data_IF_758227712623
#
_entry.id   IF_758227712623
#
_cell.length_a   1.000
_cell.length_b   1.000
_cell.length_c   1.000
_cell.angle_alpha   90.00
_cell.angle_beta   90.00
_cell.angle_gamma   90.00
#
_symmetry.space_group_name_H-M   'P 1'
#
loop_
_entity.id
_entity.type
_entity.pdbx_description
1 polymer ?
#
# COMPACT_ATOMS: atom_id res chain seq x y z
N UNK A 1 35.06 -16.93 0.26
CA UNK A 1 33.47 -16.65 -0.47
C UNK A 1 32.57 -16.38 0.73
N UNK A 2 32.71 -15.70 1.35
CA UNK A 2 31.65 -14.98 2.09
C UNK A 2 30.06 -14.94 1.65
N UNK A 3 29.17 -15.05 1.50
CA UNK A 3 27.78 -14.70 1.23
C UNK A 3 27.26 -14.01 2.41
N UNK A 4 27.31 -12.91 2.41
CA UNK A 4 26.73 -11.95 3.22
C UNK A 4 25.10 -11.99 2.82
N UNK A 5 24.82 -12.32 4.00
CA UNK A 5 22.77 -13.04 3.66
C UNK A 5 22.91 -11.83 4.96
N UNK A 6 21.94 -10.65 4.03
CA UNK A 6 21.62 -9.32 5.05
C UNK A 6 19.82 -9.82 5.11
N UNK A 7 19.93 -9.79 6.22
CA UNK A 7 18.31 -9.73 6.35
C UNK A 7 17.55 -8.23 5.89
N UNK A 8 16.76 -9.05 5.10
CA UNK A 8 15.31 -8.04 4.84
C UNK A 8 14.16 -7.49 6.09
N UNK A 9 15.21 -6.66 6.87
CA UNK A 9 14.22 -6.02 7.85
C UNK A 9 13.37 -4.92 6.78
N UNK A 10 12.29 -5.25 6.45
CA UNK A 10 10.89 -4.48 5.56
C UNK A 10 10.40 -3.82 6.82
N UNK A 11 10.79 -2.40 7.16
CA UNK A 11 10.19 -1.27 8.21
C UNK A 11 8.60 -1.05 7.13
N UNK A 12 7.75 -1.50 8.09
CA UNK A 12 5.87 -1.43 7.94
C UNK A 12 5.88 -0.23 8.04
N UNK A 13 5.85 1.04 7.40
CA UNK A 13 5.34 2.07 8.44
C UNK A 13 4.16 2.46 7.91
N UNK A 14 3.85 2.39 9.02
CA UNK A 14 2.04 3.03 8.98
C UNK A 14 1.78 4.11 9.22
N UNK A 15 2.13 5.30 8.88
CA UNK A 15 1.54 6.46 9.17
C UNK A 15 0.67 6.71 10.00
N UNK A 16 0.61 6.72 11.11
CA UNK A 16 -0.95 7.16 11.73
C UNK A 16 -0.99 8.76 11.92
N UNK A 17 -1.66 9.20 10.94
CA UNK A 17 -1.81 10.91 11.35
C UNK A 17 -2.92 11.02 12.47
N UNK A 18 -2.70 11.46 13.66
CA UNK A 18 -3.24 12.08 14.59
C UNK A 18 -3.99 13.60 14.19
N UNK A 19 -5.18 12.90 14.34
CA UNK A 19 -5.69 14.48 14.41
C UNK A 19 -5.98 15.17 16.00
N UNK A 20 -5.15 16.30 15.54
CA UNK A 20 -6.07 17.25 17.21
C UNK A 20 -7.39 17.88 17.04
N UNK A 21 -7.60 17.85 17.74
CA UNK A 21 -9.47 18.73 17.64
C UNK A 21 -8.97 20.04 18.66
N UNK A 22 -9.49 20.72 17.93
CA UNK A 22 -9.30 22.04 18.86
C UNK A 22 -10.69 22.76 18.49
N UNK A 23 -11.49 22.61 20.02
CA UNK A 23 -13.03 23.18 20.10
C UNK A 23 -13.23 25.00 20.53
N UNK A 24 -13.53 25.78 19.21
CA UNK A 24 -14.24 26.90 19.72
C UNK A 24 -15.46 26.98 19.06
N UNK A 25 -16.35 27.34 19.75
CA UNK A 25 -17.25 28.38 20.27
C UNK A 25 -18.46 28.84 18.89
N UNK A 26 -19.22 28.99 18.88
CA UNK A 26 -20.72 29.38 18.75
C UNK A 26 -20.51 30.70 17.52
N UNK A 27 -21.42 30.86 16.79
CA UNK A 27 -21.48 32.28 16.70
C UNK A 27 -22.99 32.07 15.18
N UNK A 28 -24.01 32.52 15.74
CA UNK A 28 -25.57 32.31 15.46
C UNK A 28 -25.42 33.42 13.93
N UNK A 29 -25.69 32.74 12.48
CA UNK A 29 -26.19 33.99 11.79
C UNK A 29 -27.71 32.63 10.79
N UNK A 30 -28.75 32.96 10.64
CA UNK A 30 -29.64 32.30 9.75
C UNK A 30 -29.19 32.94 8.16
N UNK A 31 -28.99 32.46 7.51
CA UNK A 31 -29.55 32.46 6.06
C UNK A 31 -29.39 31.82 4.60
N UNK A 32 -30.33 30.90 4.18
CA UNK A 32 -30.20 30.51 2.94
C UNK A 32 -29.86 29.14 2.16
N UNK A 33 -30.75 28.23 2.61
CA UNK A 33 -30.56 27.27 1.64
C UNK A 33 -30.39 26.99 0.20
N UNK A 34 -29.68 26.50 -0.54
CA UNK A 34 -29.44 26.32 -1.86
C UNK A 34 -28.46 24.99 -1.96
N UNK A 35 -28.73 23.76 -2.21
CA UNK A 35 -28.00 22.79 -3.05
C UNK A 35 -26.65 22.41 -1.82
N UNK A 36 -27.02 22.29 -0.84
CA UNK A 36 -25.98 21.25 -0.18
C UNK A 36 -25.42 20.04 -0.74
N UNK A 37 -24.64 19.60 -1.24
CA UNK A 37 -24.36 18.44 -1.62
C UNK A 37 -24.30 17.11 0.14
N UNK A 38 -24.77 16.23 -0.05
CA UNK A 38 -24.56 15.17 1.39
C UNK A 38 -23.30 15.84 2.00
N UNK A 39 -23.08 15.74 3.26
CA UNK A 39 -21.91 15.97 3.82
C UNK A 39 -20.86 14.90 3.81
N UNK A 40 -19.91 14.84 3.06
CA UNK A 40 -19.03 13.69 3.40
C UNK A 40 -19.12 12.97 4.47
N UNK A 41 -18.90 11.79 4.65
CA UNK A 41 -19.09 11.40 6.18
C UNK A 41 -17.18 11.05 6.21
N UNK A 42 -17.18 12.24 7.19
CA UNK A 42 -16.10 12.06 7.92
C UNK A 42 -15.98 10.99 8.63
N UNK A 43 -15.20 9.75 8.58
CA UNK A 43 -14.73 8.85 9.20
C UNK A 43 -14.26 7.01 9.02
N UNK A 44 -14.59 7.03 7.68
CA UNK A 44 -14.64 5.85 7.07
C UNK A 44 -13.15 5.82 6.33
N UNK A 45 -12.15 5.36 6.53
CA UNK A 45 -10.79 4.67 5.59
C UNK A 45 -10.90 5.28 4.29
N UNK A 46 -11.33 5.27 3.56
CA UNK A 46 -11.30 5.01 1.83
C UNK A 46 -11.37 3.52 1.48
N UNK A 47 -12.54 2.75 1.31
CA UNK A 47 -13.13 1.58 0.78
C UNK A 47 -12.17 1.38 -0.43
N UNK A 48 -11.67 0.63 -0.05
CA UNK A 48 -10.59 0.06 -1.35
C UNK A 48 -11.48 -0.26 -2.48
N UNK A 49 -11.85 0.15 -3.70
CA UNK A 49 -12.58 -0.52 -4.98
C UNK A 49 -11.83 -1.41 -5.35
N UNK A 50 -12.12 -2.40 -4.92
CA UNK A 50 -11.58 -3.81 -5.28
C UNK A 50 -12.30 -4.11 -7.14
N UNK A 51 -11.32 -4.10 -7.77
CA UNK A 51 -11.56 -4.52 -9.38
C UNK A 51 -10.85 -5.42 -9.85
N UNK A 52 -11.18 -6.57 -11.04
CA UNK A 52 -11.19 -7.77 -11.23
C UNK A 52 -9.91 -7.32 -12.19
N UNK A 53 -8.81 -7.75 -11.77
CA UNK A 53 -7.39 -6.89 -12.47
C UNK A 53 -7.15 -7.88 -13.73
N UNK A 54 -6.25 -7.26 -15.14
CA UNK A 54 -6.14 -8.36 -16.32
C UNK A 54 -4.53 -8.38 -16.51
N UNK A 55 -4.18 -8.97 -17.22
CA UNK A 55 -2.57 -9.35 -17.82
C UNK A 55 -2.25 -7.79 -17.92
N UNK A 56 -2.99 -7.37 -19.02
CA UNK A 56 -2.25 -6.06 -19.41
C UNK A 56 -2.33 -4.77 -18.43
N UNK A 57 -3.41 -4.67 -17.47
CA UNK A 57 -3.15 -3.74 -16.38
C UNK A 57 -1.81 -3.95 -15.57
N UNK A 58 -1.61 -5.51 -15.12
CA UNK A 58 -0.14 -5.88 -14.25
C UNK A 58 0.84 -5.81 -15.02
N UNK A 59 0.86 -5.79 -16.48
CA UNK A 59 1.82 -5.27 -17.83
C UNK A 59 1.82 -4.00 -17.68
N UNK A 60 1.65 -3.40 -17.82
CA UNK A 60 1.21 -1.43 -17.52
C UNK A 60 1.78 -1.04 -16.31
N UNK A 61 1.44 -1.53 -15.11
CA UNK A 61 1.82 -1.40 -14.00
C UNK A 61 3.48 -1.94 -13.57
N UNK A 62 4.21 -2.82 -14.18
CA UNK A 62 5.36 -3.14 -14.33
C UNK A 62 6.30 -2.35 -15.38
N UNK A 63 6.25 -1.57 -16.31
CA UNK A 63 6.80 -0.50 -17.11
C UNK A 63 6.51 0.92 -16.63
N UNK A 64 5.14 0.94 -15.96
CA UNK A 64 4.83 2.63 -15.74
C UNK A 64 5.54 2.59 -14.38
N UNK A 65 5.94 1.69 -13.28
CA UNK A 65 6.79 2.08 -11.83
C UNK A 65 8.18 2.01 -12.44
N UNK A 66 8.81 1.56 -13.52
CA UNK A 66 9.54 1.11 -13.68
C UNK A 66 10.13 3.23 -14.42
N UNK A 67 9.78 3.55 -14.87
CA UNK A 67 9.35 5.13 -15.45
C UNK A 67 9.42 6.27 -13.84
N UNK A 68 8.30 5.78 -13.08
CA UNK A 68 7.72 6.47 -11.77
C UNK A 68 8.97 6.29 -11.13
N UNK A 69 9.70 5.25 -10.38
CA UNK A 69 10.54 5.60 -9.00
C UNK A 69 11.99 6.33 -9.66
N UNK A 70 12.43 6.67 -10.63
CA UNK A 70 13.32 7.62 -10.76
C UNK A 70 12.63 8.66 -10.52
N UNK A 71 11.79 9.26 -10.64
CA UNK A 71 10.83 10.61 -10.17
C UNK A 71 10.53 10.60 -8.81
N UNK A 72 9.91 9.10 -8.20
CA UNK A 72 9.57 9.23 -6.72
C UNK A 72 10.36 9.53 -6.43
N UNK A 73 11.89 8.65 -6.43
CA UNK A 73 12.38 8.66 -5.25
C UNK A 73 13.58 10.11 -5.19
N UNK A 74 13.37 11.15 -5.58
CA UNK A 74 13.71 12.38 -5.83
C UNK A 74 12.86 13.13 -5.37
N UNK A 75 11.61 12.67 -4.51
CA UNK A 75 10.97 13.28 -3.58
C UNK A 75 11.26 13.22 -1.96
N UNK A 76 11.12 14.55 -1.17
CA UNK A 76 11.68 13.93 0.12
C UNK A 76 10.45 13.09 0.44
N UNK A 77 10.88 12.67 1.54
CA UNK A 77 9.94 11.83 2.31
C UNK A 77 9.29 12.39 2.82
N UNK A 78 7.72 12.15 2.64
CA UNK A 78 6.38 12.63 3.65
C UNK A 78 6.38 13.77 2.67
N UNK A 79 6.80 14.19 1.30
CA UNK A 79 6.82 15.78 0.16
C UNK A 79 5.11 15.17 -0.57
N UNK A 80 4.13 15.83 -0.65
CA UNK A 80 3.35 15.55 -1.59
C UNK A 80 3.77 15.85 -2.95
N UNK A 81 3.67 15.20 -4.05
CA UNK A 81 4.20 15.71 -5.35
C UNK A 81 3.18 16.82 -5.95
N UNK A 82 4.10 17.93 -6.46
CA UNK A 82 3.84 19.23 -6.80
C UNK A 82 2.91 19.04 -8.19
N UNK A 83 2.19 19.59 -8.36
CA UNK A 83 1.51 20.11 -9.62
C UNK A 83 2.50 19.79 -11.37
N UNK A 84 3.55 19.97 -11.24
CA UNK A 84 4.54 19.18 -12.30
C UNK A 84 4.96 17.47 -12.41
N UNK A 85 5.08 17.32 -10.79
CA UNK A 85 5.74 15.73 -11.12
C UNK A 85 3.76 14.96 -10.84
N UNK A 86 2.90 15.66 -10.32
CA UNK A 86 1.47 15.33 -10.92
C UNK A 86 1.31 14.92 -12.31
N UNK A 87 1.09 15.61 -13.00
CA UNK A 87 1.83 15.59 -14.31
C UNK A 87 2.38 14.67 -15.56
N UNK A 88 3.32 14.99 -14.46
CA UNK A 88 4.77 13.72 -14.98
C UNK A 88 3.97 12.05 -14.99
N UNK A 89 3.58 12.27 -13.73
CA UNK A 89 3.25 10.63 -13.22
C UNK A 89 1.84 10.48 -14.41
N UNK A 90 0.63 11.30 -14.16
CA UNK A 90 -0.24 11.03 -14.83
C UNK A 90 0.10 10.72 -16.52
N UNK A 91 1.14 11.61 -17.29
CA UNK A 91 1.77 11.33 -18.44
C UNK A 91 2.41 9.58 -18.39
N UNK A 92 2.85 9.55 -17.37
CA UNK A 92 3.34 8.09 -17.98
C UNK A 92 2.27 6.80 -17.53
N UNK A 93 1.11 6.96 -16.36
CA UNK A 93 -0.22 6.04 -16.08
C UNK A 93 -0.56 6.08 -17.53
N UNK A 94 -0.89 7.43 -18.47
CA UNK A 94 -1.56 7.03 -19.45
C UNK A 94 -1.13 6.42 -20.95
N UNK A 95 0.43 6.75 -20.80
CA UNK A 95 1.27 5.94 -21.80
C UNK A 95 1.35 4.19 -21.84
N UNK A 96 1.49 4.27 -20.61
CA UNK A 96 1.18 2.57 -20.07
C UNK A 96 -0.67 1.85 -20.00
N UNK A 97 -1.23 2.31 -20.81
CA UNK A 97 -2.56 2.15 -21.01
C UNK A 97 -3.68 2.25 -19.26
N UNK A 98 -3.60 3.44 -18.61
CA UNK A 98 -4.42 3.36 -18.01
C UNK A 98 -5.39 5.11 -18.33
N UNK A 99 -6.12 5.03 -17.74
CA UNK A 99 -7.03 6.31 -18.44
C UNK A 99 -6.02 7.55 -17.30
N UNK A 100 -5.90 7.43 -16.49
CA UNK A 100 -5.69 8.11 -15.34
C UNK A 100 -4.51 7.95 -14.13
N UNK A 101 -3.86 8.42 -13.36
CA UNK A 101 -2.90 7.93 -12.48
C UNK A 101 -3.66 7.41 -11.40
N UNK A 102 -5.12 8.14 -11.09
CA UNK A 102 -6.07 7.58 -10.17
C UNK A 102 -6.28 5.97 -10.28
N UNK A 103 -6.91 5.83 -11.66
CA UNK A 103 -7.32 4.18 -12.18
C UNK A 103 -5.32 3.67 -11.89
N UNK A 104 -4.54 3.96 -12.37
CA UNK A 104 -3.14 3.31 -12.10
C UNK A 104 -3.02 2.60 -10.36
N UNK A 105 -3.49 3.85 -9.37
CA UNK A 105 -3.46 3.87 -8.14
C UNK A 105 -4.34 2.53 -7.47
N UNK A 106 -5.71 2.74 -7.96
CA UNK A 106 -6.58 1.26 -8.05
C UNK A 106 -5.88 0.30 -8.40
N UNK A 107 -5.14 0.51 -9.50
CA UNK A 107 -4.82 -1.20 -10.10
C UNK A 107 -3.22 -1.87 -8.89
N UNK A 108 -2.65 -0.64 -8.55
CA UNK A 108 -1.70 -0.71 -7.43
C UNK A 108 -2.45 -1.41 -6.26
N UNK A 109 -2.94 -0.57 -5.67
CA UNK A 109 -4.17 -1.22 -4.28
C UNK A 109 -4.46 -2.50 -4.12
N UNK A 110 -5.13 -3.01 -5.36
CA UNK A 110 -5.53 -4.13 -5.45
C UNK A 110 -4.46 -5.68 -6.58
N UNK A 111 -3.34 -5.08 -6.49
CA UNK A 111 -2.05 -5.75 -6.41
C UNK A 111 -1.50 -5.75 -5.29
N UNK A 112 -1.10 -5.14 -4.83
CA UNK A 112 -1.14 -4.65 -2.90
C UNK A 112 -1.58 -5.65 -1.97
N UNK A 113 -3.47 -5.32 -2.43
CA UNK A 113 -3.90 -6.16 -1.56
C UNK A 113 -3.73 -8.07 -1.38
N UNK A 114 -3.60 -8.04 -2.80
CA UNK A 114 -2.81 -9.49 -2.87
C UNK A 114 -1.76 -10.03 -2.48
N UNK A 115 -0.88 -8.98 -2.90
CA UNK A 115 0.50 -9.46 -2.57
C UNK A 115 0.57 -9.47 -0.64
N UNK A 116 -0.09 -8.85 -0.23
CA UNK A 116 0.17 -8.87 1.54
C UNK A 116 -0.32 -10.43 1.59
N UNK A 117 -1.22 -10.77 0.70
CA UNK A 117 -1.45 -12.34 1.16
C UNK A 117 -0.72 -13.56 0.88
N UNK A 118 0.11 -13.18 -0.35
CA UNK A 118 1.30 -14.27 -0.38
C UNK A 118 2.41 -14.61 0.30
N UNK A 119 2.77 -15.53 0.45
CA UNK A 119 3.74 -15.87 1.01
C UNK A 119 5.49 -15.86 0.68
N UNK A 120 6.30 -15.16 1.25
CA UNK A 120 7.59 -14.90 0.22
C UNK A 120 8.49 -15.79 0.01
N UNK A 121 8.53 -17.12 0.85
CA UNK A 121 9.28 -18.05 0.64
C UNK A 121 8.83 -18.76 -0.43
N UNK A 122 7.21 -19.37 -0.46
CA UNK A 122 6.85 -20.48 -0.97
C UNK A 122 6.39 -19.87 -2.44
N UNK A 123 6.01 -18.42 -2.35
CA UNK A 123 5.34 -17.75 -3.24
C UNK A 123 3.33 -18.41 -3.92
N UNK A 124 2.93 -18.75 -2.44
CA UNK A 124 1.60 -19.25 -2.48
C UNK A 124 0.60 -17.86 -1.90
N UNK A 125 -0.32 -17.89 -2.51
CA UNK A 125 -1.13 -16.98 -1.64
C UNK A 125 -1.53 -18.20 -0.44
N UNK A 126 -1.77 -17.40 0.63
CA UNK A 126 -1.95 -17.86 1.84
C UNK A 126 -2.91 -17.32 3.03
N UNK A 127 -3.24 -15.75 2.45
CA UNK A 127 -3.69 -14.70 3.15
C UNK A 127 -2.84 -14.09 4.18
N UNK A 128 -3.63 -12.58 4.00
CA UNK A 128 -2.50 -11.56 5.36
C UNK A 128 -2.14 -12.22 6.63
N UNK A 129 -3.64 -12.63 6.98
CA UNK A 129 -3.37 -13.42 8.53
C UNK A 129 -1.97 -14.25 9.01
N UNK A 130 -2.40 -15.01 7.66
CA UNK A 130 -1.57 -16.45 7.61
C UNK A 130 0.34 -15.53 7.34
N UNK A 131 0.07 -14.73 6.70
CA UNK A 131 1.54 -13.88 6.13
C UNK A 131 2.00 -13.70 7.51
N UNK A 132 1.17 -12.50 8.49
CA UNK A 132 1.34 -12.07 9.02
C UNK A 132 1.96 -12.82 10.56
N UNK A 133 1.24 -13.84 10.82
CA UNK A 133 1.65 -14.90 11.67
C UNK A 133 2.98 -15.71 11.43
N UNK A 134 3.53 -15.97 10.21
CA UNK A 134 4.58 -16.20 9.95
C UNK A 134 5.75 -15.14 10.07
N UNK A 135 5.15 -13.85 9.91
CA UNK A 135 6.65 -12.69 10.20
C UNK A 135 6.50 -12.95 11.61
N UNK A 136 5.66 -12.73 12.28
CA UNK A 136 5.71 -12.32 14.21
C UNK A 136 6.53 -14.26 14.59
N UNK A 137 6.24 -15.36 14.24
CA UNK A 137 7.39 -16.09 14.53
C UNK A 137 8.46 -16.31 14.00
N UNK A 138 8.97 -15.57 12.87
CA UNK A 138 10.12 -14.87 12.21
C UNK A 138 10.59 -14.18 13.11
N UNK A 139 9.94 -12.91 13.67
CA UNK A 139 10.82 -11.71 14.75
C UNK A 139 11.25 -12.61 15.50
N UNK A 140 10.31 -13.35 16.17
CA UNK A 140 10.47 -14.10 17.66
C UNK A 140 11.32 -15.04 17.57
N UNK A 141 11.78 -15.81 16.13
CA UNK A 141 13.21 -16.91 16.41
C UNK A 141 14.44 -15.81 15.98
N UNK A 142 14.36 -14.75 15.26
CA UNK A 142 15.31 -13.78 15.07
C UNK A 142 16.42 -13.38 16.69
N UNK A 143 17.32 -14.17 16.80
CA UNK A 143 18.51 -14.02 17.90
C UNK A 143 19.58 -12.94 17.39
N UNK A 144 19.09 -12.36 16.80
CA UNK A 144 20.03 -11.03 15.97
C UNK A 144 19.79 -10.05 15.66
N UNK A 145 18.44 -9.71 16.12
CA UNK A 145 17.57 -8.39 16.21
C UNK A 145 17.46 -7.79 17.34
N UNK A 146 18.04 -6.54 17.18
CA UNK A 146 18.32 -5.79 18.42
C UNK A 146 16.89 -5.91 19.30
N UNK A 147 17.10 -5.80 20.71
CA UNK A 147 15.75 -5.97 21.39
C UNK A 147 14.69 -5.22 21.27
N UNK A 148 15.00 -3.74 20.81
CA UNK A 148 13.74 -2.94 20.96
C UNK A 148 13.72 -2.71 19.38
N UNK A 149 14.09 -3.27 18.38
CA UNK A 149 13.89 -3.37 17.06
C UNK A 149 12.69 -4.63 17.37
N UNK A 150 12.95 -5.82 17.80
CA UNK A 150 12.22 -6.64 17.94
C UNK A 150 10.67 -6.44 18.45
N UNK A 151 11.01 -5.35 19.64
CA UNK A 151 9.74 -5.42 20.57
C UNK A 151 8.84 -4.24 19.35
N UNK A 152 9.16 -3.27 19.03
CA UNK A 152 8.48 -2.67 17.42
C UNK A 152 7.83 -3.39 16.86
N UNK A 153 9.00 -3.80 15.79
CA UNK A 153 8.26 -5.03 15.10
C UNK A 153 6.95 -5.96 15.38
N UNK A 154 6.85 -6.83 16.67
CA UNK A 154 6.23 -7.41 16.99
C UNK A 154 4.73 -6.84 17.28
N UNK A 155 4.94 -5.46 17.96
CA UNK A 155 3.95 -4.32 18.37
C UNK A 155 2.90 -3.99 17.10
N UNK A 156 3.83 -3.47 15.70
CA UNK A 156 3.23 -3.15 14.66
C UNK A 156 2.29 -4.39 13.99
N UNK A 157 3.32 -5.79 14.04
CA UNK A 157 2.35 -7.04 13.62
C UNK A 157 1.42 -7.47 14.30
N UNK A 158 1.07 -7.74 15.57
CA UNK A 158 -0.03 -7.97 16.46
C UNK A 158 -0.93 -6.52 16.30
N UNK A 159 -0.23 -5.33 15.96
CA UNK A 159 -1.75 -4.28 15.54
C UNK A 159 -2.51 -4.16 14.49
N UNK A 160 -1.06 -5.15 13.10
CA UNK A 160 -2.11 -5.17 11.91
C UNK A 160 -3.01 -6.55 12.12
N UNK A 161 -2.36 -7.27 12.56
CA UNK A 161 -3.79 -8.69 12.77
C UNK A 161 -4.85 -8.42 13.74
N UNK A 162 -4.97 -7.05 14.50
CA UNK A 162 -6.62 -6.36 14.84
C UNK A 162 -7.14 -6.08 13.69
N UNK A 163 -6.50 -5.36 12.31
CA UNK A 163 -7.16 -4.35 11.42
C UNK A 163 -7.63 -5.22 10.52
N UNK A 164 -7.92 -5.90 10.41
CA UNK A 164 -7.88 -7.01 8.99
C UNK A 164 -8.05 -6.60 7.96
N UNK A 165 -7.28 -6.74 7.09
CA UNK A 165 -7.43 -6.36 5.87
C UNK A 165 -8.78 -6.90 5.01
N UNK A 166 -9.27 -6.28 3.91
CA UNK A 166 -10.43 -6.85 3.46
C UNK A 166 -9.94 -7.83 2.40
N UNK A 167 -10.55 -9.06 2.39
CA UNK A 167 -10.68 -9.79 1.86
C UNK A 167 -10.48 -9.95 0.12
N UNK A 168 -9.46 -10.35 -0.25
CA UNK A 168 -9.74 -10.72 -1.95
C UNK A 168 -11.18 -11.14 -2.48
N UNK A 169 -12.08 -10.15 -3.28
CA UNK A 169 -13.30 -10.66 -3.65
C UNK A 169 -13.23 -11.11 -4.62
N UNK A 170 -12.22 -11.00 -5.56
CA UNK A 170 -11.68 -11.38 -7.01
C UNK A 170 -10.71 -12.06 -7.51
N UNK A 171 -11.19 -13.44 -7.05
CA UNK A 171 -10.06 -14.91 -6.40
C UNK A 171 -9.39 -15.17 -7.80
N UNK A 172 -9.46 -14.73 -9.42
CA UNK A 172 -8.90 -14.16 -10.35
C UNK A 172 -7.40 -13.51 -9.93
N UNK A 173 -7.29 -12.52 -9.41
CA UNK A 173 -6.21 -11.52 -8.95
C UNK A 173 -5.22 -11.96 -8.31
N UNK A 174 -5.44 -13.03 -7.65
CA UNK A 174 -4.85 -14.13 -7.03
C UNK A 174 -3.51 -14.74 -8.19
N UNK A 175 -4.19 -15.55 -8.77
CA UNK A 175 -3.58 -16.35 -9.87
C UNK A 175 -2.65 -15.33 -10.69
N UNK A 176 -3.10 -14.76 -10.77
CA UNK A 176 -2.68 -13.05 -11.68
C UNK A 176 -0.89 -12.88 -11.12
N UNK A 177 -1.68 -12.21 -9.96
CA UNK A 177 -0.50 -11.61 -9.46
C UNK A 177 0.51 -13.22 -8.80
N UNK A 178 0.21 -14.00 -8.38
CA UNK A 178 1.34 -14.62 -7.90
C UNK A 178 1.92 -15.28 -8.99
N UNK A 179 1.47 -16.20 -10.65
CA UNK A 179 2.11 -15.87 -11.61
C UNK A 179 3.21 -15.27 -11.83
N UNK A 180 2.76 -13.14 -11.23
CA UNK A 180 3.75 -12.08 -11.81
C UNK A 180 4.49 -12.15 -10.28
N UNK A 181 4.46 -12.72 -9.59
CA UNK A 181 4.76 -11.73 -8.01
C UNK A 181 6.52 -11.76 -7.73
N UNK A 182 7.39 -12.17 -8.46
CA UNK A 182 8.93 -12.04 -8.55
C UNK A 182 8.72 -10.63 -9.19
N UNK A 183 8.43 -10.29 -10.27
CA UNK A 183 8.13 -9.32 -10.78
C UNK A 183 7.59 -7.86 -10.30
N UNK A 184 6.81 -8.13 -9.69
CA UNK A 184 5.59 -7.32 -9.01
C UNK A 184 6.66 -6.49 -7.77
N UNK A 185 7.05 -7.67 -6.89
CA UNK A 185 8.10 -7.49 -5.74
C UNK A 185 9.43 -6.56 -5.77
N UNK A 186 9.95 -6.83 -7.07
CA UNK A 186 11.40 -5.93 -7.87
C UNK A 186 10.75 -5.02 -8.25
N UNK A 187 9.38 -4.52 -8.56
CA UNK A 187 9.34 -2.92 -8.67
C UNK A 187 8.32 -2.13 -7.63
N UNK A 188 7.80 -3.12 -6.69
CA UNK A 188 6.87 -2.37 -5.96
C UNK A 188 7.04 -3.26 -4.44
N UNK A 189 7.44 -3.83 -4.06
CA UNK A 189 8.84 -3.88 -3.03
C UNK A 189 10.07 -3.10 -2.55
N UNK A 190 10.39 -2.28 -3.48
CA UNK A 190 11.55 -1.53 -3.01
C UNK A 190 11.12 -0.42 -2.27
N UNK A 191 9.92 -0.20 -2.04
CA UNK A 191 9.47 0.86 -1.17
C UNK A 191 8.85 0.76 0.01
N UNK A 192 9.15 -0.68 0.56
CA UNK A 192 8.24 -1.19 1.67
C UNK A 192 9.61 -1.36 2.67
#
# INVERSE_FOLDING_TARGET
MRELIRPIVTALSIACLGASFAALSAGNALAQAKDAAPPAQAGQPPQLKQIALTDKQVDGVLAAQKEMNPITDKLPENAQPDAKVMSQLEGIAKKHGFASFDEYNNVIDNITLVMGGVDPATKKYVGSEAVIKSQIAQVEADKKMAANDKKQALSDLNTALKSPEPQVENKGNIDLVVKNYDKLNDVLGADQ
#
